data_IF_809927180713
#
_entry.id   IF_809927180713
#
_cell.length_a   1.000
_cell.length_b   1.000
_cell.length_c   1.000
_cell.angle_alpha   90.00
_cell.angle_beta   90.00
_cell.angle_gamma   90.00
#
_symmetry.space_group_name_H-M   'P 1'
#
loop_
_entity.id
_entity.type
_entity.pdbx_description
1 polymer ?
#
# COMPACT_ATOMS: atom_id res chain seq x y z
N UNK A 1 3.60 -4.45 -21.82
CA UNK A 1 2.52 -4.41 -20.75
C UNK A 1 1.52 -4.06 -22.32
N UNK A 2 0.44 -4.10 -22.20
CA UNK A 2 -0.81 -3.04 -22.73
C UNK A 2 -0.71 -1.89 -22.22
N UNK A 3 -1.68 -1.46 -22.92
CA UNK A 3 -1.96 0.27 -22.18
C UNK A 3 -2.55 0.00 -20.83
N UNK A 4 -3.78 -0.46 -20.69
CA UNK A 4 -4.38 -0.29 -19.49
C UNK A 4 -3.71 -1.55 -18.46
N UNK A 5 -2.84 -2.75 -18.38
CA UNK A 5 -2.00 -2.79 -17.68
C UNK A 5 -0.75 -2.07 -17.05
N UNK A 6 -0.60 -1.03 -18.18
CA UNK A 6 0.88 -0.48 -18.03
C UNK A 6 0.20 0.80 -17.01
N UNK A 7 -0.87 0.69 -17.13
CA UNK A 7 -1.35 2.44 -15.99
C UNK A 7 -1.76 1.69 -14.82
N UNK A 8 -1.76 0.36 -14.73
CA UNK A 8 -2.16 -0.06 -13.20
C UNK A 8 -1.20 -0.38 -12.82
N UNK A 9 0.33 -0.62 -13.53
CA UNK A 9 1.07 -1.23 -13.25
C UNK A 9 2.17 0.17 -12.16
N UNK A 10 2.08 1.18 -13.14
CA UNK A 10 3.01 2.59 -12.87
C UNK A 10 2.17 3.24 -11.82
N UNK A 11 0.56 2.94 -11.57
CA UNK A 11 -0.07 2.98 -10.30
C UNK A 11 0.78 2.29 -9.08
N UNK A 12 0.61 0.70 -9.03
CA UNK A 12 1.20 0.33 -8.11
C UNK A 12 2.42 0.52 -7.82
N UNK A 13 3.45 1.09 -8.40
CA UNK A 13 4.65 0.82 -8.66
C UNK A 13 4.72 2.46 -7.72
N UNK A 14 4.14 3.43 -8.57
CA UNK A 14 4.09 5.10 -7.50
C UNK A 14 3.49 4.56 -6.12
N UNK A 15 2.61 4.06 -5.98
CA UNK A 15 2.38 3.36 -4.69
C UNK A 15 3.45 3.33 -3.47
N UNK A 16 4.21 2.16 -4.34
CA UNK A 16 5.52 1.31 -3.95
C UNK A 16 6.63 2.37 -3.00
N UNK A 17 6.79 3.25 -4.44
CA UNK A 17 7.72 4.28 -4.15
C UNK A 17 7.46 5.37 -2.55
N UNK A 18 5.92 5.96 -2.86
CA UNK A 18 5.49 6.67 -1.70
C UNK A 18 5.68 5.67 -0.38
N UNK A 19 5.53 4.32 -0.60
CA UNK A 19 5.43 3.75 0.64
C UNK A 19 6.72 3.54 1.20
N UNK A 20 8.23 3.26 0.19
CA UNK A 20 9.51 3.25 0.35
C UNK A 20 10.36 4.43 1.06
N UNK A 21 9.66 5.74 0.76
CA UNK A 21 10.11 6.88 1.05
C UNK A 21 9.23 7.26 2.55
N UNK A 22 8.28 6.31 2.98
CA UNK A 22 7.36 6.47 3.97
C UNK A 22 8.61 5.80 5.31
N UNK A 23 9.24 4.84 4.58
CA UNK A 23 9.66 3.81 5.73
C UNK A 23 10.91 4.24 6.26
N UNK A 24 11.11 4.77 7.42
CA UNK A 24 12.42 5.54 8.09
C UNK A 24 11.77 5.57 9.53
N UNK A 25 13.57 5.48 9.83
CA UNK A 25 13.26 5.87 11.74
C UNK A 25 12.48 6.57 11.97
N UNK A 26 11.94 6.80 13.24
CA UNK A 26 11.15 7.57 13.78
C UNK A 26 9.61 7.94 12.88
N UNK A 27 9.50 7.38 12.23
CA UNK A 27 8.25 7.01 11.48
C UNK A 27 7.55 5.80 12.22
N UNK A 28 6.10 5.50 11.70
CA UNK A 28 5.19 4.81 12.37
C UNK A 28 4.79 3.78 11.42
N UNK A 29 5.00 2.52 11.71
CA UNK A 29 4.78 1.26 10.63
C UNK A 29 3.72 1.69 9.96
N UNK A 30 2.78 2.23 10.30
CA UNK A 30 1.49 2.56 9.78
C UNK A 30 1.83 3.67 8.71
N UNK A 31 2.34 4.51 8.35
CA UNK A 31 2.61 5.74 7.58
C UNK A 31 2.92 4.79 6.51
N UNK A 32 3.68 4.06 6.14
CA UNK A 32 3.84 3.58 4.75
C UNK A 32 2.68 2.89 4.08
N UNK A 33 1.56 2.56 4.75
CA UNK A 33 0.14 1.98 4.39
C UNK A 33 -0.69 3.72 3.86
N UNK A 34 -0.58 4.33 4.67
CA UNK A 34 -1.55 5.80 4.49
C UNK A 34 -0.70 6.05 3.33
N UNK A 35 0.86 6.45 3.03
CA UNK A 35 1.35 7.01 1.82
C UNK A 35 0.59 5.82 0.45
N UNK A 36 0.84 4.46 0.67
CA UNK A 36 0.60 3.85 -0.24
C UNK A 36 -1.11 4.31 -0.90
N UNK A 37 -2.06 3.82 0.35
CA UNK A 37 -3.65 4.37 0.06
C UNK A 37 -3.70 5.60 -0.81
N UNK A 38 -2.92 6.92 0.07
CA UNK A 38 -3.25 8.04 -0.86
C UNK A 38 -2.88 8.27 -2.27
N UNK A 39 -1.85 7.55 -2.83
CA UNK A 39 -1.57 7.59 -4.20
C UNK A 39 -2.48 6.72 -5.21
N UNK A 40 -2.77 5.62 -4.44
CA UNK A 40 -3.79 4.65 -4.76
C UNK A 40 -5.09 4.82 -5.19
N UNK A 41 -5.55 5.57 -3.86
CA UNK A 41 -7.00 6.23 -3.73
C UNK A 41 -7.25 7.75 -5.15
N UNK A 42 -6.07 8.32 -5.44
CA UNK A 42 -5.98 9.33 -6.08
C UNK A 42 -5.85 8.62 -7.86
N UNK A 43 -4.93 7.61 -7.95
CA UNK A 43 -4.49 6.88 -8.96
C UNK A 43 -6.30 6.52 -9.19
N UNK A 44 -6.64 5.73 -8.11
CA UNK A 44 -8.33 5.02 -8.84
C UNK A 44 -8.91 6.03 -9.30
N UNK A 45 -9.06 7.28 -8.87
CA UNK A 45 -10.06 8.56 -9.27
C UNK A 45 -9.66 8.84 -10.67
N UNK A 46 -8.34 9.10 -10.62
CA UNK A 46 -8.21 9.33 -12.04
C UNK A 46 -7.94 8.27 -13.18
N UNK A 47 -8.25 6.93 -13.22
CA UNK A 47 -8.20 6.38 -14.27
C UNK A 47 -9.70 5.57 -14.20
N UNK A 48 -10.60 6.74 -13.87
CA UNK A 48 -12.07 6.54 -13.38
C UNK A 48 -12.27 4.66 -12.71
N UNK A 49 -11.26 4.19 -12.22
CA UNK A 49 -11.93 3.02 -11.10
C UNK A 49 -13.16 3.39 -10.02
N UNK A 50 -12.85 4.62 -9.51
CA UNK A 50 -13.71 5.22 -8.65
C UNK A 50 -14.18 6.50 -9.27
N UNK A 51 -15.85 7.10 -9.40
CA UNK A 51 -16.47 7.26 -10.19
C UNK A 51 -16.42 8.93 -8.99
N UNK A 52 -15.81 10.07 -8.99
CA UNK A 52 -15.59 11.17 -7.88
C UNK A 52 -17.38 11.79 -7.88
N UNK A 53 -18.26 11.91 -8.52
CA UNK A 53 -19.64 12.09 -8.23
C UNK A 53 -20.38 11.31 -7.25
N UNK A 54 -19.73 9.82 -6.79
CA UNK A 54 -20.37 8.84 -6.40
C UNK A 54 -19.44 8.71 -4.59
N UNK A 55 -18.25 9.02 -5.37
CA UNK A 55 -17.50 8.78 -3.96
C UNK A 55 -16.68 10.24 -3.04
N UNK A 56 -16.83 11.22 -3.82
CA UNK A 56 -16.38 12.70 -3.18
C UNK A 56 -14.74 12.58 -4.26
N UNK A 57 -13.62 13.28 -3.55
CA UNK A 57 -12.66 13.61 -3.61
C UNK A 57 -11.76 12.96 -2.82
N UNK A 58 -10.46 12.75 -3.02
CA UNK A 58 -8.87 11.96 -2.12
C UNK A 58 -9.51 11.81 -0.70
N UNK A 59 -9.88 12.81 0.08
CA UNK A 59 -9.98 12.83 1.29
C UNK A 59 -11.36 12.23 2.01
N UNK A 60 -12.48 11.97 0.77
CA UNK A 60 -13.50 11.14 1.23
C UNK A 60 -13.18 9.52 0.87
N UNK A 61 -12.58 9.80 -0.25
CA UNK A 61 -11.57 8.32 -0.72
C UNK A 61 -11.16 7.71 0.33
N UNK A 62 -10.51 8.15 1.01
CA UNK A 62 -9.16 7.65 2.16
C UNK A 62 -10.52 7.64 3.67
N UNK A 63 -11.12 8.39 3.66
CA UNK A 63 -11.62 8.28 5.43
C UNK A 63 -13.31 7.65 5.00
N UNK A 64 -13.54 6.93 3.83
CA UNK A 64 -14.72 6.65 3.66
C UNK A 64 -14.20 4.74 3.10
N UNK A 65 -13.17 4.97 2.87
CA UNK A 65 -12.29 3.75 2.55
C UNK A 65 -13.08 2.83 1.03
N UNK A 66 -13.65 3.81 0.41
CA UNK A 66 -13.91 3.83 -1.05
C UNK A 66 -12.96 2.57 -2.02
N UNK A 67 -11.61 3.12 -1.38
CA UNK A 67 -10.61 2.37 -2.12
C UNK A 67 -10.74 0.41 -1.93
N UNK A 68 -11.22 0.34 -0.98
CA UNK A 68 -11.07 -1.32 -0.41
C UNK A 68 -11.69 -2.38 -0.79
N UNK A 69 -12.41 -2.35 -2.43
CA UNK A 69 -12.85 -3.08 -2.97
C UNK A 69 -11.60 -3.37 -3.93
N UNK A 70 -10.64 -2.40 -4.41
CA UNK A 70 -9.51 -2.46 -5.18
C UNK A 70 -7.84 -3.01 -4.36
N UNK A 71 -8.16 -2.70 -3.18
CA UNK A 71 -6.95 -3.22 -2.31
C UNK A 71 -7.09 -2.82 -0.75
N UNK A 72 -7.59 -4.61 -0.66
CA UNK A 72 -8.26 -5.02 1.20
C UNK A 72 -7.21 -5.60 1.66
N UNK A 73 -5.51 -5.26 1.35
CA UNK A 73 -4.46 -5.94 2.61
C UNK A 73 -4.26 -4.59 3.20
N UNK A 74 -2.88 -4.84 4.14
CA UNK A 74 -2.31 -4.01 4.32
C UNK A 74 -1.27 -3.75 3.24
N UNK A 75 0.25 -2.71 3.30
CA UNK A 75 1.18 -2.47 2.76
C UNK A 75 2.31 -3.46 2.94
N UNK A 76 1.80 -4.04 4.22
CA UNK A 76 3.59 -4.82 4.49
C UNK A 76 3.46 -5.51 6.27
N UNK A 77 4.57 -6.57 6.45
CA UNK A 77 3.98 -7.04 7.75
C UNK A 77 5.87 -7.25 7.93
N UNK A 78 5.94 -7.14 8.96
CA UNK A 78 7.36 -7.96 9.53
C UNK A 78 7.87 -9.34 9.11
N UNK A 79 8.91 -9.06 8.51
CA UNK A 79 10.08 -10.41 8.39
C UNK A 79 11.52 -10.76 8.75
N UNK A 80 11.07 -12.10 8.68
CA UNK A 80 12.45 -12.50 9.43
C UNK A 80 12.55 -14.31 9.42
N UNK A 81 12.40 -14.60 10.72
CA UNK A 81 12.36 -16.87 10.84
C UNK A 81 11.15 -16.68 9.77
N UNK A 82 9.97 -15.86 10.06
CA UNK A 82 8.68 -16.57 9.55
C UNK A 82 8.48 -15.49 8.85
N UNK A 83 7.84 -15.56 7.63
CA UNK A 83 7.18 -14.69 6.55
C UNK A 83 6.40 -13.78 7.26
N UNK A 84 5.30 -14.12 7.80
CA UNK A 84 4.90 -12.92 8.65
C UNK A 84 5.08 -13.16 10.13
N UNK A 85 6.65 -11.84 10.72
CA UNK A 85 7.80 -12.73 11.63
C UNK A 85 6.62 -11.59 12.64
N UNK A 86 7.12 -12.39 13.96
CA UNK A 86 6.78 -11.74 15.42
C UNK A 86 7.54 -10.57 15.31
N UNK A 87 6.53 -9.77 16.66
CA UNK A 87 6.71 -8.57 17.17
C UNK A 87 5.87 -7.52 17.57
N UNK A 88 5.73 -7.20 18.27
CA UNK A 88 4.10 -5.78 18.32
C UNK A 88 4.16 -5.15 17.28
N UNK A 89 3.42 -4.90 16.60
CA UNK A 89 2.46 -3.57 15.89
C UNK A 89 2.42 -2.59 16.53
N UNK A 90 2.08 -2.54 17.90
CA UNK A 90 1.61 -1.54 18.89
C UNK A 90 3.06 -0.90 19.52
N UNK A 91 2.98 0.23 19.39
CA UNK A 91 3.96 1.05 20.25
C UNK A 91 4.10 0.84 21.76
N UNK A 92 5.16 0.34 22.14
CA UNK A 92 5.24 -0.31 23.95
C UNK A 92 5.25 1.58 24.82
N UNK A 93 5.76 2.50 24.45
CA UNK A 93 6.01 3.34 24.83
C UNK A 93 4.58 4.09 25.03
N UNK A 94 3.83 3.86 24.66
CA UNK A 94 2.88 4.74 24.48
C UNK A 94 1.39 4.06 25.21
N UNK A 95 1.64 2.62 25.84
CA UNK A 95 0.44 1.85 26.31
C UNK A 95 -0.41 2.26 27.10
N UNK A 96 -1.38 2.10 26.72
CA UNK A 96 -2.70 2.81 27.38
C UNK A 96 -3.27 3.99 26.71
N UNK A 97 -2.19 4.62 25.58
CA UNK A 97 -2.95 5.81 24.70
C UNK A 97 -3.97 5.08 23.31
N UNK A 98 -5.03 5.59 23.39
CA UNK A 98 -6.34 4.92 22.67
C UNK A 98 -6.69 5.66 21.92
N UNK A 99 -7.34 5.88 20.31
CA UNK A 99 -8.40 6.80 19.58
C UNK A 99 -9.09 5.92 19.18
N UNK A 100 -10.56 5.84 19.00
CA UNK A 100 -11.73 5.80 18.97
C UNK A 100 -11.98 6.32 17.58
N UNK A 101 -12.12 5.10 16.74
CA UNK A 101 -13.15 5.77 15.02
C UNK A 101 -14.05 4.46 14.90
N UNK A 102 -15.04 4.95 14.56
CA UNK A 102 -15.99 3.84 13.53
C UNK A 102 -15.44 3.55 12.09
N UNK A 103 -15.60 2.16 11.89
CA UNK A 103 -15.46 1.80 10.63
C UNK A 103 -15.98 2.04 9.56
N UNK A 104 -15.55 2.80 8.39
CA UNK A 104 -16.86 3.18 7.57
C UNK A 104 -17.39 1.96 6.97
N UNK A 105 -16.89 0.79 6.67
CA UNK A 105 -17.21 -0.46 5.91
C UNK A 105 -18.20 -1.33 6.88
N UNK A 106 -17.43 -1.93 7.91
CA UNK A 106 -18.40 -2.50 8.94
C UNK A 106 -19.35 -1.64 10.03
N UNK A 107 -19.04 -0.55 9.79
CA UNK A 107 -19.76 0.21 11.43
C UNK A 107 -19.52 0.48 12.85
N UNK A 108 -18.53 -0.86 12.84
CA UNK A 108 -17.80 -1.19 14.06
C UNK A 108 -17.14 -0.33 14.91
N UNK A 109 -17.22 0.07 16.02
CA UNK A 109 -16.45 0.68 16.98
C UNK A 109 -14.96 0.53 17.06
N UNK A 110 -13.73 1.01 16.48
CA UNK A 110 -12.34 0.39 16.31
C UNK A 110 -11.68 1.44 17.56
N UNK A 111 -11.23 0.39 18.21
CA UNK A 111 -9.88 1.48 19.07
C UNK A 111 -8.75 0.77 18.54
N UNK A 112 -8.26 2.55 18.08
CA UNK A 112 -6.80 2.18 17.50
C UNK A 112 -5.81 2.69 18.64
N UNK A 113 -4.75 1.65 18.51
CA UNK A 113 -3.70 1.75 19.54
C UNK A 113 -2.34 2.53 18.67
N UNK A 114 -1.43 3.28 18.96
CA UNK A 114 -0.23 3.95 18.30
C UNK A 114 0.55 2.88 17.35
N UNK A 115 0.98 2.56 16.53
CA UNK A 115 1.59 1.96 15.68
C UNK A 115 2.65 1.60 15.88
N UNK A 116 3.39 0.94 16.05
CA UNK A 116 5.08 0.75 16.45
C UNK A 116 6.36 1.67 15.65
N UNK A 117 6.75 2.51 16.34
CA UNK A 117 8.01 3.02 15.47
C UNK A 117 9.32 2.30 15.02
N UNK A 118 9.23 2.68 13.90
CA UNK A 118 10.10 1.88 13.38
C UNK A 118 11.53 2.62 13.45
N UNK A 119 12.40 1.49 14.04
CA UNK A 119 14.32 1.90 14.16
C UNK A 119 15.10 0.63 12.86
N UNK A 120 15.84 1.68 13.04
CA UNK A 120 16.96 0.79 12.44
C UNK A 120 17.50 -0.95 12.97
N UNK A 121 17.52 -1.96 11.91
CA UNK A 121 17.30 -2.99 12.07
C UNK A 121 16.03 -3.87 11.81
N UNK A 122 14.90 -2.69 12.23
CA UNK A 122 13.63 -3.85 11.79
C UNK A 122 13.38 -4.15 10.52
N UNK A 123 12.77 -5.21 10.03
CA UNK A 123 12.79 -5.60 8.24
C UNK A 123 11.33 -5.82 8.29
N UNK A 124 11.01 -5.47 7.23
CA UNK A 124 9.50 -5.63 6.70
C UNK A 124 9.03 -5.67 5.26
N UNK A 125 7.60 -6.10 4.69
CA UNK A 125 7.82 -6.05 3.35
C UNK A 125 6.65 -4.69 2.99
N UNK A 126 7.50 -4.40 1.89
CA UNK A 126 5.90 -3.31 1.18
C UNK A 126 5.62 -3.46 -0.18
N UNK A 127 4.64 -4.08 0.16
CA UNK A 127 3.88 -4.94 -0.98
C UNK A 127 2.37 -4.16 -1.50
N UNK A 128 2.22 -3.09 -1.85
CA UNK A 128 1.16 -2.27 -2.50
C UNK A 128 0.60 -3.44 -4.02
N UNK A 129 -0.68 -3.07 -3.69
CA UNK A 129 -1.49 -4.52 -5.05
C UNK A 129 -2.27 -3.70 -5.16
N UNK A 130 -3.23 -3.76 -6.40
CA UNK A 130 -4.33 -3.33 -7.05
C UNK A 130 -5.10 -4.20 -8.23
N UNK A 131 -6.05 -4.80 -7.65
CA UNK A 131 -6.92 -5.64 -8.09
C UNK A 131 -8.72 -5.02 -8.36
N UNK A 132 -8.91 -5.56 -9.81
CA UNK A 132 -9.95 -4.67 -10.20
C UNK A 132 -10.80 -6.05 -11.11
N UNK A 133 -12.24 -6.54 -9.86
CA UNK A 133 -12.54 -7.50 -10.53
C UNK A 133 -13.66 -6.72 -11.18
N UNK A 134 -14.35 -7.59 -12.74
CA UNK A 134 -15.62 -6.92 -13.30
C UNK A 134 -16.80 -6.06 -12.83
N UNK A 135 -17.12 -5.38 -13.14
CA UNK A 135 -18.32 -4.61 -12.79
C UNK A 135 -18.93 -3.50 -13.60
N UNK A 136 -20.22 -3.32 -13.45
CA UNK A 136 -20.91 -1.88 -14.17
C UNK A 136 -20.51 -0.71 -14.13
N UNK A 137 -19.59 -0.57 -13.01
CA UNK A 137 -19.17 0.39 -12.30
C UNK A 137 -17.65 0.83 -12.53
N UNK A 138 -17.18 -0.12 -13.32
CA UNK A 138 -15.49 -0.72 -13.46
C UNK A 138 -15.09 -0.44 -14.84
N UNK A 139 -14.68 0.68 -15.90
CA UNK A 139 -14.09 0.19 -16.99
C UNK A 139 -13.80 -0.65 -17.67
N UNK A 140 -13.93 -1.21 -18.96
CA UNK A 140 -13.84 -2.47 -18.58
C UNK A 140 -12.76 -2.84 -19.14
N UNK A 141 -11.94 -1.66 -20.30
CA UNK A 141 -10.28 -2.07 -20.02
C UNK A 141 -9.66 -2.61 -19.26
N UNK A 142 -10.28 -2.30 -17.58
CA UNK A 142 -9.09 -2.99 -16.59
C UNK A 142 -9.60 -3.98 -15.62
N UNK A 143 -10.60 -4.92 -16.62
CA UNK A 143 -11.23 -5.87 -16.02
C UNK A 143 -10.31 -7.30 -16.26
N UNK A 144 -10.33 -7.96 -14.54
CA UNK A 144 -9.25 -8.94 -14.70
C UNK A 144 -7.99 -8.60 -14.21
N UNK A 145 -7.65 -7.62 -14.08
CA UNK A 145 -6.19 -6.98 -13.76
C UNK A 145 -6.16 -7.27 -12.48
N UNK A 146 -4.78 -7.95 -11.87
CA UNK A 146 -4.25 -7.66 -10.19
C UNK A 146 -2.31 -7.95 -10.35
N UNK A 147 -2.23 -6.94 -9.71
CA UNK A 147 -0.71 -6.63 -10.13
C UNK A 147 -0.53 -6.38 -8.13
N UNK A 148 0.51 -6.84 -8.06
CA UNK A 148 1.23 -6.45 -6.34
C UNK A 148 2.49 -5.95 -6.68
N UNK A 149 3.41 -5.60 -6.37
CA UNK A 149 5.01 -5.16 -6.37
C UNK A 149 5.46 -5.26 -5.23
N UNK A 150 6.05 -6.17 -4.56
CA UNK A 150 6.53 -6.70 -3.11
C UNK A 150 8.18 -6.17 -2.81
N UNK A 151 8.84 -5.71 -2.18
CA UNK A 151 10.09 -5.62 -1.69
C UNK A 151 10.30 -6.10 -0.68
N UNK A 152 11.43 -6.72 0.20
CA UNK A 152 11.74 -7.03 1.35
C UNK A 152 12.54 -5.45 1.47
N UNK A 153 12.25 -5.04 2.55
CA UNK A 153 12.86 -3.23 3.20
C UNK A 153 14.04 -3.51 4.59
N UNK A 154 14.81 -3.18 4.46
CA UNK A 154 15.72 -3.38 6.30
C UNK A 154 15.63 -1.35 6.47
N UNK A 155 15.11 -1.27 7.56
CA UNK A 155 15.06 0.37 8.11
C UNK A 155 16.73 0.74 8.38
N UNK A 156 17.12 1.47 7.85
CA UNK A 156 18.48 1.81 8.31
C UNK A 156 18.62 3.16 8.88
N UNK A 157 19.48 3.54 9.57
CA UNK A 157 19.63 4.93 10.00
C UNK A 157 18.84 6.29 9.25
N UNK A 158 18.70 6.71 7.59
CA UNK A 158 18.39 7.63 7.29
C UNK A 158 17.06 7.17 6.23
N UNK A 159 16.29 5.72 6.36
CA UNK A 159 15.42 5.66 5.10
C UNK A 159 15.29 4.08 5.42
N UNK A 160 15.03 3.26 4.55
CA UNK A 160 15.40 1.77 4.89
C UNK A 160 16.05 1.61 2.76
N UNK A 161 16.47 0.00 3.24
CA UNK A 161 17.17 -0.69 2.13
C UNK A 161 16.34 -1.71 2.06
N UNK A 162 15.84 -1.96 0.36
CA UNK A 162 15.71 -2.78 -0.12
C UNK A 162 16.57 -3.81 -0.81
N UNK A 163 16.32 -4.97 0.05
CA UNK A 163 16.69 -6.19 -0.25
C UNK A 163 16.52 -6.87 -1.29
N UNK A 164 15.78 -6.75 -2.00
CA UNK A 164 15.26 -7.69 -3.31
C UNK A 164 15.10 -7.46 -4.85
N UNK A 165 15.59 -6.22 -4.33
CA UNK A 165 16.08 -5.28 -5.83
C UNK A 165 16.82 -5.80 -6.85
N UNK A 166 17.42 -6.86 -6.78
CA UNK A 166 18.07 -7.41 -7.45
C UNK A 166 17.01 -7.86 -9.58
N UNK A 167 15.74 -7.51 -8.91
CA UNK A 167 14.66 -8.19 -10.18
C UNK A 167 14.07 -6.44 -10.61
N UNK A 168 14.50 -6.27 -11.56
CA UNK A 168 13.60 -4.71 -12.29
C UNK A 168 12.18 -5.19 -11.78
N UNK A 169 11.89 -3.46 -11.11
CA UNK A 169 10.12 -3.49 -11.41
C UNK A 169 9.80 -1.92 -11.97
N UNK A 170 10.52 -1.14 -12.99
CA UNK A 170 10.26 -0.28 -13.72
C UNK A 170 9.56 -1.41 -15.13
N UNK A 171 8.66 -0.59 -15.86
CA UNK A 171 7.34 -1.58 -16.58
C UNK A 171 8.79 -1.70 -17.73
N UNK A 172 9.42 -0.35 -17.95
CA UNK A 172 10.17 -0.69 -18.97
C UNK A 172 11.20 -1.62 -19.15
N UNK A 173 12.13 -1.61 -17.88
CA UNK A 173 12.95 -2.76 -17.49
C UNK A 173 12.39 -4.35 -17.76
N UNK A 174 11.44 -4.45 -17.02
CA UNK A 174 10.95 -5.57 -16.97
C UNK A 174 10.60 -5.65 -18.77
N UNK A 175 10.03 -5.05 -19.16
CA UNK A 175 10.02 -5.56 -21.00
C UNK A 175 11.54 -5.64 -22.01
N UNK A 176 12.27 -4.64 -21.30
CA UNK A 176 13.77 -4.72 -21.78
C UNK A 176 14.06 -6.25 -21.59
N UNK A 177 14.32 -7.01 -20.36
CA UNK A 177 14.51 -8.25 -19.74
C UNK A 177 13.99 -9.14 -20.43
N UNK A 178 12.47 -9.04 -20.57
CA UNK A 178 12.05 -10.29 -21.37
C UNK A 178 11.66 -10.52 -22.67
N UNK A 179 12.63 -9.01 -23.37
CA UNK A 179 12.76 -9.41 -25.02
C UNK A 179 14.47 -10.18 -24.99
N UNK A 180 15.24 -10.25 -24.04
CA UNK A 180 16.47 -10.81 -24.25
C UNK A 180 17.26 -9.34 -24.86
#
# INVERSE_FOLDING_TARGET
FTGPQRALYDLVLASQQAAVEATRPGKRFIDPHDATVRVLAQGMLDLGLLNRNDVGHLDDVIEKRHYFRHYMHRTGHWLGLDVHDCGSYVEPTEVGRLSERRDPLSGELIKDRPSRILRPGMVLTIEPGLYVSPAPDVPKEFWNIGIRIEDDAVVTEDGCELITRGVPVDGDEIEALMRG
#
